data_IF_933171319954
#
_entry.id   IF_933171319954
#
_cell.length_a   1.000
_cell.length_b   1.000
_cell.length_c   1.000
_cell.angle_alpha   90.00
_cell.angle_beta   90.00
_cell.angle_gamma   90.00
#
_symmetry.space_group_name_H-M   'P 1'
#
loop_
_entity.id
_entity.type
_entity.pdbx_description
1 polymer ?
#
# COMPACT_ATOMS: atom_id res chain seq x y z
N UNK A 1 4.58 1.80 12.94
CA UNK A 1 3.66 1.46 12.81
C UNK A 1 2.85 1.24 11.80
N UNK A 2 2.12 0.21 11.98
CA UNK A 2 1.50 -0.94 10.50
C UNK A 2 0.22 -0.23 10.37
N UNK A 3 0.01 -0.20 9.35
CA UNK A 3 -1.06 0.74 8.24
C UNK A 3 -1.37 0.02 7.25
N UNK A 4 -2.68 -0.11 6.61
CA UNK A 4 -3.46 -0.58 5.38
C UNK A 4 -2.11 -0.01 4.23
N UNK A 5 -2.44 -0.91 3.11
CA UNK A 5 -1.52 -0.39 1.62
C UNK A 5 -2.62 -0.37 0.85
N UNK A 6 -2.41 0.58 -0.59
CA UNK A 6 -3.58 0.23 -1.46
C UNK A 6 -2.96 0.03 -2.90
N UNK A 7 -3.43 -0.97 -3.47
CA UNK A 7 -3.20 -1.61 -4.53
C UNK A 7 -3.72 -0.45 -5.60
N UNK A 8 -2.81 0.40 -6.28
CA UNK A 8 -3.11 1.41 -7.08
C UNK A 8 -2.99 1.16 -8.69
N UNK A 9 -4.00 0.80 -9.44
CA UNK A 9 -3.88 0.85 -10.82
C UNK A 9 -3.70 2.58 -11.95
N UNK A 10 -2.83 3.03 -12.74
CA UNK A 10 -3.10 4.25 -13.52
C UNK A 10 -3.46 3.96 -14.29
N UNK A 11 -4.83 5.07 -13.96
CA UNK A 11 -6.03 4.99 -15.18
C UNK A 11 -5.46 4.98 -16.18
N UNK A 12 -6.29 4.98 -17.54
CA UNK A 12 -6.18 5.24 -18.84
C UNK A 12 -6.17 7.04 -19.25
N UNK A 13 -6.11 7.88 -20.38
CA UNK A 13 -6.31 9.15 -20.03
C UNK A 13 -7.99 9.43 -20.18
N UNK A 14 -8.73 8.54 -20.92
CA UNK A 14 -10.22 8.55 -20.93
C UNK A 14 -10.58 8.76 -19.96
N UNK A 15 -10.34 7.46 -18.50
CA UNK A 15 -10.71 7.61 -17.12
C UNK A 15 -10.19 8.68 -15.99
N UNK A 16 -9.26 9.66 -16.80
CA UNK A 16 -9.06 10.34 -15.47
C UNK A 16 -9.86 11.46 -16.00
N UNK A 17 -10.73 12.01 -15.09
CA UNK A 17 -12.04 12.57 -15.22
C UNK A 17 -11.13 14.88 -15.20
N UNK A 18 -11.00 14.45 -13.90
CA UNK A 18 -10.08 15.86 -13.74
C UNK A 18 -8.54 15.88 -12.74
N UNK A 19 -8.19 16.81 -12.74
CA UNK A 19 -6.54 17.33 -12.34
C UNK A 19 -6.83 16.42 -10.82
N UNK A 20 -5.21 15.57 -10.97
CA UNK A 20 -4.82 14.37 -9.75
C UNK A 20 -6.06 13.30 -9.66
N UNK A 21 -6.88 12.88 -11.17
CA UNK A 21 -7.81 11.67 -10.60
C UNK A 21 -6.61 10.48 -11.14
N UNK A 22 -5.61 10.29 -11.02
CA UNK A 22 -4.82 9.22 -11.97
C UNK A 22 -4.68 7.71 -11.13
N UNK A 23 -5.42 7.57 -10.25
CA UNK A 23 -5.07 6.00 -9.98
C UNK A 23 -6.50 5.46 -9.60
N UNK A 24 -7.16 4.30 -9.54
CA UNK A 24 -7.52 3.40 -9.04
C UNK A 24 -7.35 2.46 -8.46
N UNK A 25 -8.09 2.42 -6.96
CA UNK A 25 -7.30 1.55 -6.15
C UNK A 25 -7.68 -0.22 -6.67
N UNK A 26 -7.63 -0.90 -6.50
CA UNK A 26 -7.98 -2.42 -7.23
C UNK A 26 -8.33 -3.16 -6.03
N UNK A 27 -7.42 -2.81 -4.65
CA UNK A 27 -7.28 -3.70 -3.19
C UNK A 27 -6.92 -2.88 -2.06
N UNK A 28 -7.69 -2.99 -0.90
CA UNK A 28 -6.79 -2.60 -0.08
C UNK A 28 -6.50 -4.21 0.77
N UNK A 29 -4.77 -4.04 0.98
CA UNK A 29 -4.30 -4.96 1.50
C UNK A 29 -3.73 -4.40 3.43
N UNK A 30 -4.23 -5.40 4.12
CA UNK A 30 -4.21 -4.90 5.32
C UNK A 30 -2.85 -4.96 5.83
N UNK A 31 -2.76 -4.18 6.88
CA UNK A 31 -1.03 -3.89 7.39
C UNK A 31 -0.42 -4.87 8.07
N UNK A 32 -1.06 -5.97 8.84
CA UNK A 32 -0.50 -7.01 8.94
C UNK A 32 0.14 -8.11 8.13
N UNK A 33 -0.51 -7.97 6.98
CA UNK A 33 0.13 -8.79 5.62
C UNK A 33 0.60 -8.08 5.29
N UNK A 34 0.59 -6.84 5.14
CA UNK A 34 1.50 -5.74 3.96
C UNK A 34 3.07 -5.64 4.57
N UNK A 35 3.79 -5.31 6.23
CA UNK A 35 4.37 -5.42 6.51
C UNK A 35 5.21 -6.65 7.37
N UNK A 36 4.34 -7.49 7.50
CA UNK A 36 4.75 -9.04 8.20
C UNK A 36 5.09 -8.68 9.58
N UNK A 37 5.48 -10.39 10.09
CA UNK A 37 6.73 -10.11 11.99
C UNK A 37 7.69 -9.19 11.42
N UNK A 38 7.60 -9.14 12.51
CA UNK A 38 9.55 -8.14 12.57
C UNK A 38 10.46 -9.02 12.29
N UNK A 39 11.04 -8.71 11.58
CA UNK A 39 12.80 -9.82 10.98
C UNK A 39 13.42 -9.80 12.12
N UNK A 40 14.05 -11.48 12.69
CA UNK A 40 14.52 -11.27 14.07
C UNK A 40 16.08 -10.85 13.69
N UNK A 41 16.85 -10.55 12.16
CA UNK A 41 18.10 -9.93 12.07
C UNK A 41 18.05 -8.30 12.68
N UNK A 42 16.90 -7.51 12.05
CA UNK A 42 16.73 -6.32 12.79
C UNK A 42 17.54 -6.24 14.40
N UNK A 43 18.51 -5.44 14.65
CA UNK A 43 19.23 -5.44 15.74
C UNK A 43 18.00 -4.27 16.70
N UNK A 44 17.10 -3.79 16.17
CA UNK A 44 16.25 -2.84 17.03
C UNK A 44 14.59 -3.22 17.39
N UNK A 45 14.56 -4.80 16.91
CA UNK A 45 13.51 -5.59 17.51
C UNK A 45 13.84 -6.06 18.57
N UNK A 46 12.93 -5.48 19.73
CA UNK A 46 13.70 -5.99 21.09
C UNK A 46 12.94 -7.71 21.33
N UNK A 47 14.18 -8.64 21.68
CA UNK A 47 13.71 -9.75 22.05
C UNK A 47 12.80 -9.88 22.82
#
# INVERSE_FOLDING_TARGET
MVHDLWLVQVKTPEESKYPWDYYKILTTISGDKAFGPPDQACAMVKK
#
